data_IF_946670909077
#
_entry.id   IF_946670909077
#
_cell.length_a   1.000
_cell.length_b   1.000
_cell.length_c   1.000
_cell.angle_alpha   90.00
_cell.angle_beta   90.00
_cell.angle_gamma   90.00
#
_symmetry.space_group_name_H-M   'P 1'
#
loop_
_entity.id
_entity.type
_entity.pdbx_description
1 polymer ?
#
# COMPACT_ATOMS: atom_id res chain seq x y z
N UNK A 1 22.11 11.93 16.54
CA UNK A 1 22.39 13.38 16.39
C UNK A 1 22.81 13.90 17.53
N UNK A 2 23.57 15.02 17.81
CA UNK A 2 24.11 15.56 19.35
C UNK A 2 22.73 16.72 19.72
N UNK A 3 22.83 17.14 20.77
CA UNK A 3 22.12 18.01 21.39
C UNK A 3 22.24 19.62 20.60
N UNK A 4 23.64 19.19 21.34
CA UNK A 4 24.46 20.83 20.93
C UNK A 4 24.59 21.44 19.62
N UNK A 5 24.17 20.56 18.66
CA UNK A 5 24.73 20.79 17.18
C UNK A 5 22.94 21.21 17.07
N UNK A 6 21.92 20.74 17.49
CA UNK A 6 20.68 21.13 16.76
C UNK A 6 20.14 22.64 17.91
N UNK A 7 20.62 22.32 19.06
CA UNK A 7 20.54 24.13 19.70
C UNK A 7 21.33 25.62 18.49
N UNK A 8 22.73 24.73 18.07
CA UNK A 8 23.35 25.80 17.03
C UNK A 8 22.90 25.95 16.07
N UNK A 9 22.02 24.82 15.07
CA UNK A 9 20.89 25.27 14.61
C UNK A 9 19.26 26.34 14.55
N UNK A 10 19.17 26.08 15.25
CA UNK A 10 18.26 27.29 16.04
C UNK A 10 18.59 28.61 15.82
N UNK A 11 20.11 28.74 16.78
CA UNK A 11 20.40 30.34 16.92
C UNK A 11 20.96 30.44 14.81
N UNK A 12 21.54 29.58 14.67
CA UNK A 12 21.90 30.01 13.21
C UNK A 12 20.89 30.66 12.35
N UNK A 13 19.30 29.99 12.40
CA UNK A 13 18.62 30.47 11.92
C UNK A 13 17.65 31.35 12.26
N UNK A 14 17.82 31.81 13.88
CA UNK A 14 16.69 32.64 14.23
C UNK A 14 15.58 31.88 14.58
N UNK A 15 15.44 30.37 14.35
CA UNK A 15 14.02 29.82 14.95
C UNK A 15 14.31 29.55 16.49
N UNK A 16 13.48 29.85 17.18
CA UNK A 16 13.62 29.99 18.72
C UNK A 16 12.11 29.53 18.89
N UNK A 17 11.83 27.83 19.18
CA UNK A 17 10.85 26.96 19.76
C UNK A 17 10.61 27.63 21.40
N UNK A 18 9.13 27.89 21.97
CA UNK A 18 9.02 28.45 22.80
C UNK A 18 9.36 26.98 24.07
N UNK A 19 9.60 25.64 23.14
CA UNK A 19 10.34 24.75 24.13
C UNK A 19 11.37 23.93 23.56
N UNK A 20 12.56 24.18 23.63
CA UNK A 20 13.76 23.50 22.77
C UNK A 20 13.74 21.97 23.06
N UNK A 21 13.62 21.39 24.12
CA UNK A 21 13.28 20.35 24.93
C UNK A 21 12.78 19.26 24.38
N UNK A 22 11.65 20.24 24.47
CA UNK A 22 10.66 19.22 23.41
C UNK A 22 11.08 18.47 21.57
N UNK A 23 11.74 19.18 21.16
CA UNK A 23 12.43 18.86 19.95
C UNK A 23 13.82 18.18 20.70
N UNK A 24 14.44 18.61 21.04
CA UNK A 24 15.50 17.21 22.01
C UNK A 24 15.06 16.00 22.75
N UNK A 25 14.17 16.01 22.90
CA UNK A 25 14.02 14.70 23.70
C UNK A 25 13.52 13.65 22.40
N UNK A 26 13.15 14.25 21.71
CA UNK A 26 13.04 13.26 20.20
C UNK A 26 14.55 12.65 19.47
N UNK A 27 15.55 13.32 20.04
CA UNK A 27 16.83 12.94 19.62
C UNK A 27 17.73 12.25 20.24
N UNK A 28 17.46 12.23 22.11
CA UNK A 28 17.71 11.55 22.34
C UNK A 28 17.74 10.12 22.67
N UNK A 29 18.76 9.49 21.87
CA UNK A 29 18.73 7.94 21.72
C UNK A 29 18.19 7.25 22.74
N UNK A 30 17.11 6.50 22.62
CA UNK A 30 16.33 5.36 23.04
C UNK A 30 16.77 4.31 22.19
N UNK A 31 18.29 4.32 22.55
CA UNK A 31 19.13 2.76 22.15
C UNK A 31 18.31 1.47 22.46
N UNK A 32 17.43 1.51 23.43
CA UNK A 32 17.00 0.78 24.07
C UNK A 32 15.48 0.14 22.93
N UNK A 33 14.50 1.13 21.99
CA UNK A 33 13.95 0.45 20.96
C UNK A 33 14.20 -0.27 20.22
N UNK A 34 15.67 0.23 19.11
CA UNK A 34 16.59 -0.14 18.07
C UNK A 34 16.70 -1.45 18.25
N UNK A 35 16.80 -1.80 19.43
CA UNK A 35 17.09 -3.45 19.63
C UNK A 35 15.66 -4.19 19.80
N UNK A 36 14.70 -3.54 20.00
CA UNK A 36 13.26 -4.03 20.09
C UNK A 36 12.17 -3.70 18.59
N UNK A 37 12.67 -2.54 18.17
CA UNK A 37 12.24 -1.93 16.56
C UNK A 37 12.77 -3.60 15.26
N UNK A 38 14.01 -4.18 16.10
CA UNK A 38 14.46 -5.26 15.12
C UNK A 38 13.24 -6.63 15.68
N UNK A 39 12.85 -6.67 16.39
CA UNK A 39 11.49 -7.83 16.74
C UNK A 39 10.36 -7.64 15.95
N UNK A 40 10.05 -6.19 15.78
CA UNK A 40 8.91 -6.25 15.59
C UNK A 40 8.66 -5.18 13.84
N UNK A 41 8.78 -5.81 13.05
CA UNK A 41 8.24 -5.27 11.67
C UNK A 41 7.51 -7.05 11.08
N UNK A 42 6.12 -7.09 11.80
CA UNK A 42 5.19 -7.72 10.93
C UNK A 42 5.15 -7.47 9.73
N UNK A 43 4.90 -8.23 9.13
CA UNK A 43 4.38 -8.03 7.43
C UNK A 43 4.93 -9.55 6.36
N UNK A 44 4.62 -10.56 7.14
CA UNK A 44 4.43 -12.11 6.39
C UNK A 44 5.32 -12.76 5.40
N UNK A 45 6.54 -12.17 5.47
CA UNK A 45 7.46 -13.00 4.50
C UNK A 45 8.97 -12.82 4.97
N UNK A 46 9.53 -14.25 5.56
CA UNK A 46 10.68 -14.20 5.85
C UNK A 46 12.03 -13.89 5.09
N UNK A 47 11.68 -13.32 3.69
CA UNK A 47 12.45 -13.13 2.84
C UNK A 47 13.30 -11.22 3.23
N UNK A 48 12.84 -11.24 4.25
CA UNK A 48 13.42 -9.51 4.48
C UNK A 48 15.04 -9.36 4.48
N UNK A 49 15.67 -8.53 3.60
CA UNK A 49 16.77 -8.48 3.35
C UNK A 49 17.94 -8.10 4.48
N UNK A 50 17.40 -7.54 5.39
CA UNK A 50 17.39 -7.51 7.28
C UNK A 50 17.94 -8.45 7.62
N UNK A 51 16.81 -9.35 7.34
CA UNK A 51 17.13 -10.77 8.21
C UNK A 51 17.93 -11.73 7.49
N UNK A 52 17.69 -12.04 6.41
CA UNK A 52 19.07 -12.25 5.64
C UNK A 52 20.54 -12.10 5.44
N UNK A 53 20.68 -10.87 5.80
CA UNK A 53 21.51 -9.91 6.22
C UNK A 53 22.21 -10.78 7.33
N UNK A 54 20.82 -10.48 8.55
CA UNK A 54 21.73 -11.07 10.32
C UNK A 54 22.34 -12.53 9.72
N UNK A 55 21.68 -13.16 9.11
CA UNK A 55 22.14 -14.78 8.86
C UNK A 55 23.07 -14.89 8.10
N UNK A 56 23.24 -13.70 7.24
CA UNK A 56 24.66 -13.93 6.73
C UNK A 56 25.64 -13.69 7.59
N UNK A 57 25.64 -12.81 8.29
CA UNK A 57 26.37 -12.08 8.87
C UNK A 57 26.65 -12.82 10.06
N UNK A 58 25.84 -13.71 10.58
CA UNK A 58 26.39 -15.00 11.81
C UNK A 58 26.92 -16.00 11.12
N UNK A 59 26.21 -16.49 9.51
CA UNK A 59 27.15 -18.10 9.19
C UNK A 59 28.40 -17.80 8.51
N UNK A 60 28.68 -15.99 8.29
CA UNK A 60 29.91 -15.93 7.31
C UNK A 60 31.02 -15.24 8.40
N UNK A 61 31.90 -16.43 8.70
CA UNK A 61 33.23 -15.27 9.58
C UNK A 61 33.97 -14.50 9.24
N UNK A 62 34.21 -14.84 7.78
CA UNK A 62 35.38 -13.48 6.80
C UNK A 62 34.73 -12.95 5.69
N UNK A 63 33.63 -12.01 5.88
CA UNK A 63 32.66 -10.84 5.25
C UNK A 63 34.04 -10.34 3.93
N UNK A 64 35.05 -9.65 4.72
CA UNK A 64 35.76 -8.91 3.90
C UNK A 64 36.50 -10.00 2.04
N UNK A 65 36.02 -11.75 2.32
CA UNK A 65 36.38 -12.50 1.33
C UNK A 65 35.48 -11.90 0.23
N UNK A 66 36.08 -12.52 -0.98
CA UNK A 66 35.39 -12.04 -2.31
C UNK A 66 34.28 -13.34 -2.25
N UNK A 67 34.32 -14.21 -2.06
CA UNK A 67 33.47 -15.12 -2.38
C UNK A 67 31.92 -14.07 -1.54
N UNK A 68 32.07 -13.94 -0.11
CA UNK A 68 31.09 -13.40 0.70
C UNK A 68 30.68 -12.29 0.23
N UNK A 69 31.58 -11.56 -0.35
CA UNK A 69 30.71 -10.55 -1.12
C UNK A 69 30.28 -10.53 -2.14
N UNK A 70 30.53 -11.56 -3.23
CA UNK A 70 29.82 -11.87 -4.36
C UNK A 70 28.59 -12.69 -3.83
N UNK A 71 27.90 -13.46 -2.88
CA UNK A 71 27.05 -14.56 -1.96
C UNK A 71 25.68 -13.37 -1.65
N UNK A 72 26.83 -12.10 -0.65
CA UNK A 72 25.78 -11.13 -0.46
C UNK A 72 25.30 -10.77 -1.62
N UNK A 73 26.04 -10.11 -2.92
CA UNK A 73 25.31 -9.53 -3.48
C UNK A 73 24.03 -10.42 -4.44
N UNK A 74 24.62 -11.56 -4.78
CA UNK A 74 23.47 -12.38 -5.46
C UNK A 74 22.45 -12.50 -4.56
N UNK A 75 22.43 -13.18 -3.13
CA UNK A 75 21.02 -13.13 -2.44
C UNK A 75 20.22 -11.68 -2.39
N UNK A 76 20.87 -10.42 -2.16
CA UNK A 76 20.12 -9.34 -2.42
C UNK A 76 19.79 -9.20 -3.80
N UNK A 77 20.34 -9.77 -4.93
CA UNK A 77 19.90 -9.38 -6.18
C UNK A 77 18.48 -9.90 -6.31
N UNK A 78 18.25 -11.61 -5.75
CA UNK A 78 17.37 -12.60 -5.99
C UNK A 78 16.34 -12.08 -4.78
N UNK A 79 16.50 -11.42 -3.78
CA UNK A 79 15.46 -10.70 -3.03
C UNK A 79 14.46 -9.68 -3.60
N UNK A 80 15.77 -8.66 -4.69
CA UNK A 80 14.96 -8.15 -5.28
C UNK A 80 14.05 -8.16 -6.32
N UNK A 81 14.59 -9.45 -6.81
CA UNK A 81 13.58 -10.01 -8.16
C UNK A 81 12.83 -10.71 -7.66
N UNK A 82 12.51 -11.25 -6.68
CA UNK A 82 11.54 -12.16 -5.92
C UNK A 82 10.22 -11.01 -5.67
N UNK A 83 10.66 -9.85 -4.98
CA UNK A 83 9.82 -8.66 -4.47
C UNK A 83 9.27 -7.86 -5.99
N UNK A 84 9.97 -7.80 -7.25
CA UNK A 84 9.52 -7.56 -8.31
C UNK A 84 8.27 -8.53 -8.62
N UNK A 85 8.51 -9.81 -8.88
CA UNK A 85 7.68 -10.53 -9.62
C UNK A 85 6.68 -10.76 -8.89
N UNK A 86 6.49 -10.77 -7.47
CA UNK A 86 5.72 -10.80 -6.43
C UNK A 86 4.65 -9.55 -6.93
N UNK A 87 5.38 -8.27 -6.79
CA UNK A 87 4.39 -7.24 -7.06
C UNK A 87 3.81 -7.47 -8.83
N UNK A 88 4.72 -8.09 -9.49
CA UNK A 88 3.94 -7.95 -10.68
C UNK A 88 3.28 -9.16 -10.70
N UNK A 89 3.11 -10.15 -10.21
CA UNK A 89 1.97 -11.17 -10.02
C UNK A 89 0.82 -10.39 -9.08
N UNK A 90 1.12 -10.08 -8.58
CA UNK A 90 0.10 -8.92 -7.65
C UNK A 90 -1.12 -8.08 -8.68
N UNK A 91 -0.35 -7.44 -9.36
CA UNK A 91 -1.03 -6.22 -10.48
C UNK A 91 -1.76 -7.31 -11.48
N UNK A 92 -0.80 -8.17 -11.89
CA UNK A 92 -1.73 -9.01 -12.91
C UNK A 92 -3.22 -9.74 -12.48
N UNK A 93 -2.69 -10.33 -11.34
CA UNK A 93 -4.29 -10.65 -10.20
C UNK A 93 -5.29 -9.40 -10.40
N UNK A 94 -4.78 -8.45 -10.20
CA UNK A 94 -6.05 -7.13 -9.75
C UNK A 94 -6.46 -7.00 -11.12
N UNK A 95 -5.31 -6.72 -12.36
CA UNK A 95 -5.36 -6.49 -13.41
C UNK A 95 -6.77 -7.86 -14.51
N UNK A 96 -6.80 -8.85 -14.07
CA UNK A 96 -7.22 -9.90 -14.08
C UNK A 96 -8.95 -9.64 -13.64
N UNK A 97 -9.16 -9.47 -12.36
CA UNK A 97 -10.67 -9.49 -11.35
C UNK A 97 -10.87 -7.82 -11.85
N UNK A 98 -10.56 -7.06 -12.61
CA UNK A 98 -10.81 -5.61 -12.98
C UNK A 98 -11.34 -6.39 -13.99
N UNK A 99 -10.58 -6.55 -15.34
CA UNK A 99 -11.55 -7.18 -16.55
C UNK A 99 -12.57 -8.12 -16.13
N UNK A 100 -12.33 -9.16 -15.28
CA UNK A 100 -13.23 -9.98 -14.66
C UNK A 100 -14.88 -9.78 -14.57
N UNK A 101 -14.43 -8.03 -13.91
CA UNK A 101 -15.57 -7.19 -13.42
C UNK A 101 -16.47 -6.20 -14.09
N UNK A 102 -15.77 -5.64 -15.40
CA UNK A 102 -15.84 -5.54 -16.34
C UNK A 102 -16.78 -6.58 -17.21
N UNK A 103 -16.06 -7.44 -17.66
CA UNK A 103 -17.12 -8.56 -18.22
C UNK A 103 -18.56 -9.19 -17.61
N UNK A 104 -18.23 -8.59 -15.94
CA UNK A 104 -19.83 -8.50 -15.60
C UNK A 104 -20.63 -7.64 -16.04
N UNK A 105 -21.51 -7.69 -17.13
CA UNK A 105 -22.40 -6.15 -17.68
C UNK A 105 -23.15 -5.85 -16.69
N UNK A 106 -23.16 -4.52 -16.23
CA UNK A 106 -24.36 -3.91 -15.81
C UNK A 106 -25.30 -4.25 -16.08
N UNK A 107 -26.18 -4.93 -15.56
CA UNK A 107 -27.59 -4.97 -15.68
C UNK A 107 -28.22 -3.39 -15.83
N UNK A 108 -28.21 -3.42 -17.54
CA UNK A 108 -29.11 -1.98 -17.46
C UNK A 108 -30.54 -2.20 -17.21
N UNK A 109 -30.99 -1.62 -16.46
CA UNK A 109 -32.66 -1.70 -16.16
C UNK A 109 -33.10 -1.28 -17.33
N UNK A 110 -34.12 -1.73 -17.89
CA UNK A 110 -34.73 -1.49 -18.93
C UNK A 110 -36.01 -0.01 -18.21
N UNK A 111 -35.11 1.58 -18.60
CA UNK A 111 -35.95 2.12 -18.41
C UNK A 111 -36.96 2.22 -19.45
N UNK A 112 -38.15 1.52 -19.48
CA UNK A 112 -39.39 1.43 -20.43
C UNK A 112 -39.69 3.10 -20.35
N UNK A 113 -39.83 3.95 -21.59
CA UNK A 113 -40.04 5.07 -21.55
C UNK A 113 -42.03 4.56 -21.98
N UNK A 114 -42.50 5.99 -20.89
CA UNK A 114 -44.12 5.71 -21.66
C UNK A 114 -43.82 7.08 -22.85
N UNK A 115 -44.70 5.93 -23.96
CA UNK A 115 -44.60 6.70 -25.39
C UNK A 115 -45.69 8.20 -25.56
N UNK A 116 -45.78 8.46 -24.79
CA UNK A 116 -45.96 9.89 -24.37
C UNK A 116 -45.32 11.00 -24.21
N UNK A 117 -44.53 11.59 -25.08
CA UNK A 117 -43.09 12.20 -25.63
C UNK A 117 -43.32 13.45 -26.14
N UNK A 118 -43.84 14.39 -25.69
CA UNK A 118 -43.55 15.57 -26.50
C UNK A 118 -41.83 16.77 -25.74
N UNK A 119 -41.60 16.10 -26.46
CA UNK A 119 -40.15 16.54 -27.06
C UNK A 119 -39.04 17.36 -25.95
N UNK A 120 -39.00 16.75 -24.61
CA UNK A 120 -38.31 17.81 -23.59
C UNK A 120 -37.33 16.71 -22.33
N UNK A 121 -36.69 17.00 -21.88
CA UNK A 121 -35.67 16.69 -20.56
C UNK A 121 -36.39 15.53 -19.87
N UNK A 122 -35.63 14.34 -19.62
CA UNK A 122 -35.94 13.43 -18.85
C UNK A 122 -36.18 13.27 -17.31
N UNK A 123 -36.78 13.64 -16.53
CA UNK A 123 -36.37 13.36 -15.48
C UNK A 123 -36.84 12.35 -14.55
N UNK A 124 -35.52 11.39 -13.82
CA UNK A 124 -35.65 10.61 -13.06
C UNK A 124 -35.46 10.61 -11.76
N UNK A 125 -37.09 10.83 -11.16
CA UNK A 125 -36.90 10.90 -10.24
C UNK A 125 -36.77 9.50 -8.90
N UNK A 126 -36.34 9.16 -7.82
CA UNK A 126 -36.38 8.01 -7.01
C UNK A 126 -37.25 7.20 -7.02
N UNK A 127 -38.47 7.81 -7.57
CA UNK A 127 -39.72 6.66 -7.00
C UNK A 127 -39.95 6.07 -8.51
N UNK A 128 -39.49 6.93 -9.56
CA UNK A 128 -39.49 6.24 -11.49
C UNK A 128 -38.31 5.01 -11.05
N UNK A 129 -37.40 5.19 -10.24
CA UNK A 129 -36.10 3.77 -10.28
C UNK A 129 -36.59 2.66 -9.80
N UNK A 130 -37.69 3.07 -8.67
CA UNK A 130 -37.75 2.01 -7.71
C UNK A 130 -39.61 1.30 -8.65
N UNK A 131 -39.85 1.96 -9.59
CA UNK A 131 -41.11 1.24 -10.49
C UNK A 131 -40.48 0.55 -10.92
N UNK A 132 -39.37 0.87 -11.89
CA UNK A 132 -38.39 0.06 -12.88
C UNK A 132 -37.93 -1.59 -12.35
N UNK A 133 -37.38 -1.13 -11.20
CA UNK A 133 -36.46 -2.20 -10.45
C UNK A 133 -37.77 -3.50 -10.37
N UNK A 134 -38.63 -3.09 -9.57
CA UNK A 134 -39.92 -3.90 -9.53
C UNK A 134 -40.18 -4.71 -11.02
N UNK A 135 -40.44 -3.73 -11.52
CA UNK A 135 -41.34 -4.34 -13.09
C UNK A 135 -40.01 -5.31 -13.96
N UNK A 136 -38.69 -4.87 -13.61
CA UNK A 136 -37.64 -6.09 -14.13
C UNK A 136 -37.96 -7.28 -13.26
N UNK A 137 -37.83 -7.18 -11.67
CA UNK A 137 -38.01 -8.39 -10.85
C UNK A 137 -39.07 -9.28 -11.33
N UNK A 138 -40.22 -8.68 -11.81
CA UNK A 138 -41.30 -9.34 -12.04
C UNK A 138 -41.22 -10.25 -13.32
N UNK A 139 -40.19 -9.07 -14.55
CA UNK A 139 -39.99 -10.28 -15.69
C UNK A 139 -39.39 -11.39 -15.38
N UNK A 140 -38.56 -11.48 -14.96
CA UNK A 140 -37.70 -12.17 -14.24
C UNK A 140 -37.97 -13.55 -13.74
N UNK A 141 -39.04 -13.20 -13.11
CA UNK A 141 -40.17 -14.25 -12.45
C UNK A 141 -40.90 -15.05 -13.26
N UNK A 142 -41.05 -14.49 -14.59
CA UNK A 142 -42.22 -15.06 -16.02
C UNK A 142 -41.50 -15.95 -16.78
N UNK A 143 -40.34 -15.96 -16.48
CA UNK A 143 -38.82 -16.67 -17.57
C UNK A 143 -38.08 -18.00 -16.56
#
# INVERSE_FOLDING_TARGET
>A
MKPETIMKSFQATGVWPMDAEVVLKRFKTTTSEQDEALKLGQQGDGDSWIQLRIIFDAAVANKAKVEAKRLSRSIHSLQVNNALLYNENSGLQQALNTKKKHKMKRTTLDLRHRDEYYGGAVFWSPRKLREATKQDEAEQLQL
#
